data_IF_390154484019
#
_entry.id   IF_390154484019
#
_cell.length_a   1.000
_cell.length_b   1.000
_cell.length_c   1.000
_cell.angle_alpha   90.00
_cell.angle_beta   90.00
_cell.angle_gamma   90.00
#
_symmetry.space_group_name_H-M   'P 1'
#
loop_
_entity.id
_entity.type
_entity.pdbx_description
1 polymer ?
#
# COMPACT_ATOMS: atom_id res chain seq x y z
N UNK A 1 -43.59 -30.27 5.38
CA UNK A 1 -42.27 -29.37 6.06
C UNK A 1 -41.28 -28.85 5.03
N UNK A 2 -41.11 -28.05 4.26
CA UNK A 2 -39.94 -27.84 3.24
C UNK A 2 -38.85 -26.86 3.72
N UNK A 3 -37.55 -27.75 3.86
CA UNK A 3 -36.62 -27.30 4.55
C UNK A 3 -36.29 -25.74 3.62
N UNK A 4 -36.08 -24.97 4.33
CA UNK A 4 -35.77 -23.63 3.33
C UNK A 4 -34.01 -23.58 2.85
N UNK A 5 -33.82 -23.13 1.77
CA UNK A 5 -32.94 -23.41 0.97
C UNK A 5 -31.25 -23.08 2.35
N UNK A 6 -29.98 -23.51 2.70
CA UNK A 6 -29.12 -23.09 3.35
C UNK A 6 -28.27 -21.83 2.18
N UNK A 7 -28.32 -20.34 2.65
CA UNK A 7 -27.56 -19.86 1.93
C UNK A 7 -26.34 -19.75 2.73
N UNK A 8 -25.30 -19.93 1.82
CA UNK A 8 -24.57 -19.96 2.30
C UNK A 8 -23.70 -18.66 1.89
N UNK A 9 -23.33 -17.36 2.51
CA UNK A 9 -22.68 -16.58 1.97
C UNK A 9 -21.28 -17.01 1.00
N UNK A 10 -21.14 -16.42 -0.55
CA UNK A 10 -20.03 -16.28 -1.07
C UNK A 10 -19.39 -15.73 -0.24
N UNK A 11 -18.03 -15.64 0.51
CA UNK A 11 -16.91 -15.17 0.82
C UNK A 11 -16.19 -14.89 -0.20
N UNK A 12 -16.60 -13.85 -1.13
CA UNK A 12 -15.00 -13.66 -1.72
C UNK A 12 -13.62 -13.89 -1.43
N UNK A 13 -12.83 -15.00 -2.29
CA UNK A 13 -11.46 -14.89 -1.37
C UNK A 13 -10.51 -13.70 -1.16
N UNK A 14 -10.42 -13.37 0.21
CA UNK A 14 -9.30 -12.27 0.21
C UNK A 14 -8.00 -12.52 -0.40
N UNK A 15 -7.90 -11.81 -1.42
CA UNK A 15 -6.83 -11.40 -1.99
C UNK A 15 -5.95 -11.14 -1.56
N UNK A 16 -4.44 -12.46 -1.39
CA UNK A 16 -3.20 -12.37 -0.43
C UNK A 16 -2.12 -13.18 -1.68
N UNK A 17 -0.85 -11.99 -2.12
CA UNK A 17 0.47 -12.60 -2.10
C UNK A 17 1.63 -12.94 -0.85
N UNK A 18 1.76 -14.21 -1.21
CA UNK A 18 2.90 -14.32 -0.44
C UNK A 18 4.29 -13.46 -0.60
N UNK A 19 5.14 -12.84 -0.26
CA UNK A 19 6.57 -12.19 0.08
C UNK A 19 7.27 -13.09 -0.54
N UNK A 20 7.99 -12.87 -1.64
CA UNK A 20 9.26 -13.72 -2.27
C UNK A 20 10.45 -12.55 -2.26
N UNK A 21 11.52 -13.27 -1.82
CA UNK A 21 12.96 -12.20 -1.90
C UNK A 21 12.82 -11.06 -1.26
N UNK A 22 13.01 -9.92 -1.82
CA UNK A 22 13.42 -8.72 -1.13
C UNK A 22 12.08 -7.63 -1.70
N UNK A 23 11.01 -8.36 -2.30
CA UNK A 23 9.43 -7.97 -3.31
C UNK A 23 8.69 -7.44 -2.55
N UNK A 24 8.88 -7.10 -0.59
CA UNK A 24 7.81 -7.06 0.13
C UNK A 24 6.91 -5.77 -0.69
N UNK A 25 7.54 -4.74 -0.88
CA UNK A 25 6.84 -3.44 -1.35
C UNK A 25 5.82 -4.01 -2.34
N UNK A 26 6.17 -5.00 -3.76
CA UNK A 26 5.24 -5.13 -4.16
C UNK A 26 4.37 -5.87 -3.96
N UNK A 27 4.40 -7.13 -2.92
CA UNK A 27 3.42 -7.74 -2.44
C UNK A 27 2.30 -6.83 -1.55
N UNK A 28 3.06 -6.03 -0.52
CA UNK A 28 2.19 -5.07 0.14
C UNK A 28 1.24 -3.99 -0.82
N UNK A 29 1.67 -3.78 -1.65
CA UNK A 29 0.95 -3.17 -2.36
C UNK A 29 0.12 -3.62 -3.29
N UNK A 30 0.06 -4.70 -3.47
CA UNK A 30 -0.79 -5.67 -4.14
C UNK A 30 -2.17 -6.43 -3.44
N UNK A 31 -1.37 -6.87 -2.16
CA UNK A 31 -1.94 -7.24 -0.92
C UNK A 31 -2.87 -6.10 -0.42
N UNK A 32 -2.93 -4.83 -0.31
CA UNK A 32 -3.40 -3.81 0.06
C UNK A 32 -4.83 -3.22 -1.17
N UNK A 33 -4.63 -3.15 -2.12
CA UNK A 33 -5.14 -3.19 -3.65
C UNK A 33 -6.27 -4.65 -3.60
N UNK A 34 -6.01 -5.49 -2.96
CA UNK A 34 -6.58 -6.71 -3.30
C UNK A 34 -6.50 -7.04 -4.61
N UNK A 35 -5.63 -7.12 -5.49
CA UNK A 35 -5.29 -7.57 -6.67
C UNK A 35 -3.91 -7.61 -7.22
N UNK A 36 -3.70 -8.37 -8.42
CA UNK A 36 -1.98 -8.36 -8.69
C UNK A 36 -1.82 -7.20 -9.77
N UNK A 37 -1.16 -5.96 -9.31
CA UNK A 37 -1.39 -4.69 -10.15
C UNK A 37 0.30 -4.61 -10.66
N UNK A 38 1.21 -4.83 -9.55
CA UNK A 38 2.33 -4.12 -9.28
C UNK A 38 3.21 -5.50 -9.49
N UNK A 39 4.15 -5.43 -10.47
CA UNK A 39 5.32 -6.59 -10.69
C UNK A 39 6.58 -5.67 -10.91
N UNK A 40 7.28 -6.49 -10.57
CA UNK A 40 8.99 -5.84 -10.68
C UNK A 40 9.12 -5.28 -11.54
N UNK A 41 9.02 -5.72 -12.80
CA UNK A 41 9.46 -4.54 -13.95
C UNK A 41 8.77 -3.51 -13.87
N UNK A 42 7.47 -2.86 -13.20
CA UNK A 42 6.75 -1.76 -13.01
C UNK A 42 7.20 -1.09 -11.95
N UNK A 43 7.92 -2.03 -11.12
CA UNK A 43 8.81 -1.23 -9.82
C UNK A 43 9.80 -0.81 -9.94
N UNK A 44 10.45 -1.27 -11.25
CA UNK A 44 11.80 -0.92 -11.90
C UNK A 44 11.96 0.31 -12.56
N UNK A 45 10.35 0.18 -13.45
CA UNK A 45 10.31 1.61 -13.94
C UNK A 45 10.12 2.34 -13.46
N UNK A 46 9.12 2.55 -12.47
CA UNK A 46 8.82 3.56 -11.11
C UNK A 46 10.66 4.26 -10.95
N UNK A 47 11.39 3.07 -10.50
CA UNK A 47 12.67 3.23 -10.03
C UNK A 47 13.70 4.48 -11.28
N UNK A 48 13.07 3.83 -12.31
CA UNK A 48 14.08 4.55 -13.50
C UNK A 48 13.22 5.91 -13.45
N UNK A 49 12.31 6.02 -13.60
CA UNK A 49 11.17 7.46 -13.61
C UNK A 49 11.85 8.57 -12.37
N UNK A 50 12.05 8.29 -11.18
CA UNK A 50 12.38 8.82 -9.83
C UNK A 50 14.02 9.36 -10.04
N UNK A 51 14.65 8.34 -10.97
CA UNK A 51 16.18 8.72 -10.86
C UNK A 51 17.04 8.48 -12.28
N UNK A 52 16.26 9.23 -13.47
CA UNK A 52 16.53 9.20 -14.85
C UNK A 52 17.93 9.13 -15.11
N UNK A 53 18.83 9.94 -14.08
CA UNK A 53 19.78 10.26 -15.04
C UNK A 53 20.95 9.29 -13.75
N UNK A 54 20.84 8.42 -12.78
CA UNK A 54 21.60 7.76 -12.59
C UNK A 54 21.65 6.07 -12.82
N UNK A 55 23.37 6.01 -13.19
CA UNK A 55 23.47 4.43 -13.58
C UNK A 55 23.19 3.64 -12.71
N UNK A 56 23.27 3.79 -10.95
CA UNK A 56 22.99 2.77 -10.17
C UNK A 56 21.80 3.74 -9.41
N UNK A 57 20.82 3.15 -9.16
CA UNK A 57 19.38 3.36 -9.12
C UNK A 57 19.54 3.46 -7.09
N UNK A 58 19.23 4.28 -6.86
CA UNK A 58 19.09 4.92 -5.50
C UNK A 58 17.60 4.10 -4.87
N UNK A 59 16.94 3.79 -5.08
CA UNK A 59 15.53 3.68 -4.82
C UNK A 59 15.47 2.19 -4.74
N UNK A 60 16.33 1.23 -5.10
CA UNK A 60 16.05 -0.50 -4.85
C UNK A 60 17.76 -1.37 -4.79
N UNK A 61 17.86 -2.08 -4.27
CA UNK A 61 19.30 -3.37 -4.27
C UNK A 61 19.71 -2.73 -5.50
N UNK A 62 20.98 -2.77 -5.33
CA UNK A 62 22.03 -2.91 -6.68
C UNK A 62 21.86 -3.44 -7.51
N UNK A 63 21.50 -4.83 -7.71
CA UNK A 63 21.18 -5.48 -8.57
C UNK A 63 20.09 -6.02 -8.70
N UNK A 64 19.19 -5.07 -8.48
CA UNK A 64 18.11 -4.57 -8.77
C UNK A 64 17.10 -6.14 -8.31
N UNK A 65 17.16 -6.82 -7.20
CA UNK A 65 17.12 -7.98 -6.61
C UNK A 65 14.97 -7.01 -6.08
N UNK A 66 15.19 -6.31 -5.56
CA UNK A 66 14.03 -5.54 -4.90
C UNK A 66 14.67 -4.08 -3.75
N UNK A 67 13.85 -4.55 -2.61
CA UNK A 67 14.42 -3.46 -1.52
C UNK A 67 13.64 -1.94 -2.04
N UNK A 68 12.57 -1.96 -2.29
CA UNK A 68 12.06 -0.80 -2.79
C UNK A 68 12.37 0.11 -1.78
N UNK A 69 12.14 1.44 -1.84
CA UNK A 69 12.13 2.67 -1.16
C UNK A 69 10.80 2.88 -0.85
N UNK A 70 10.35 3.89 0.18
CA UNK A 70 9.06 4.58 0.34
C UNK A 70 8.90 5.07 -1.02
N UNK A 71 9.29 5.90 -1.78
CA UNK A 71 9.40 6.66 -2.82
C UNK A 71 8.61 5.85 -4.03
N UNK A 72 9.29 4.68 -4.14
CA UNK A 72 8.26 3.60 -5.13
C UNK A 72 6.67 3.91 -5.07
N UNK A 73 6.79 3.59 -3.43
CA UNK A 73 5.30 2.98 -2.66
C UNK A 73 4.61 4.09 -3.22
N UNK A 74 4.80 5.73 -3.30
CA UNK A 74 4.27 6.60 -3.39
C UNK A 74 3.58 6.55 -4.42
N UNK A 75 4.95 6.80 -5.66
CA UNK A 75 4.60 6.61 -6.59
C UNK A 75 3.83 5.81 -7.69
N UNK A 76 3.88 4.45 -6.90
CA UNK A 76 3.09 3.20 -7.67
C UNK A 76 1.57 3.96 -6.67
N UNK A 77 1.28 3.95 -6.10
CA UNK A 77 -0.13 4.22 -5.13
C UNK A 77 -0.61 5.38 -6.32
N UNK A 78 0.37 6.81 -6.10
CA UNK A 78 -0.33 8.02 -7.13
C UNK A 78 -0.18 7.51 -8.95
N UNK A 79 -0.24 6.31 -9.13
CA UNK A 79 -0.64 5.86 -10.71
C UNK A 79 -1.65 5.02 -10.62
N UNK A 80 -2.01 5.32 -9.44
CA UNK A 80 -3.46 4.63 -9.37
C UNK A 80 -4.29 5.94 -8.62
N UNK A 81 -4.50 6.96 -8.61
CA UNK A 81 -5.14 7.83 -7.87
C UNK A 81 -5.54 7.83 -6.73
N UNK A 82 -4.63 7.13 -5.83
CA UNK A 82 -4.36 7.02 -4.16
C UNK A 82 -3.21 8.22 -4.31
N UNK A 83 -2.94 8.13 -2.69
CA UNK A 83 -1.50 8.65 -2.02
C UNK A 83 -1.78 7.54 -0.88
N UNK A 84 -0.14 8.32 -0.21
CA UNK A 84 0.48 7.11 0.57
C UNK A 84 0.75 8.42 1.91
N UNK A 85 0.24 7.97 2.78
CA UNK A 85 0.00 9.41 3.79
C UNK A 85 0.42 8.80 5.11
N UNK A 86 1.36 9.38 5.47
CA UNK A 86 1.97 9.15 6.57
C UNK A 86 1.30 9.26 8.17
N UNK A 87 1.19 8.67 8.30
CA UNK A 87 0.38 8.63 9.78
C UNK A 87 1.86 9.14 11.33
N UNK A 88 0.78 10.18 11.90
CA UNK A 88 1.56 10.82 12.77
C UNK A 88 0.82 10.03 13.87
N UNK A 89 1.79 9.17 14.78
CA UNK A 89 1.59 7.91 16.11
C UNK A 89 1.00 8.77 17.23
N UNK A 90 1.37 10.10 17.34
CA UNK A 90 0.74 11.16 18.37
C UNK A 90 -1.16 10.95 18.49
N UNK A 91 -1.65 11.24 16.94
CA UNK A 91 -3.21 11.25 16.96
C UNK A 91 -3.38 9.78 17.21
N UNK A 92 -4.81 10.02 18.31
CA UNK A 92 -5.50 9.29 19.19
C UNK A 92 -6.45 8.62 18.03
N UNK A 93 -6.86 8.71 16.89
CA UNK A 93 -7.91 7.98 15.87
C UNK A 93 -7.20 6.37 15.58
N UNK A 94 -6.29 6.06 15.40
CA UNK A 94 -5.38 4.58 15.53
C UNK A 94 -5.02 4.21 16.57
N UNK A 95 -4.44 4.80 18.16
CA UNK A 95 -3.70 4.37 18.68
C UNK A 95 -4.14 3.65 19.51
N UNK A 96 -6.07 3.60 19.57
CA UNK A 96 -6.07 1.97 20.19
C UNK A 96 -6.36 0.60 19.55
N UNK A 97 -6.17 0.27 17.64
CA UNK A 97 -6.38 -0.52 17.18
C UNK A 97 -4.70 -0.70 16.72
N UNK A 98 -3.62 0.30 16.82
CA UNK A 98 -2.50 0.11 16.49
C UNK A 98 -1.62 -0.86 17.41
N UNK A 99 -0.83 -1.68 17.64
CA UNK A 99 -0.27 -1.84 18.61
C UNK A 99 1.28 -1.21 19.29
N UNK A 100 1.73 -0.75 20.55
CA UNK A 100 2.38 0.13 20.55
C UNK A 100 3.55 0.02 20.16
N UNK A 101 4.41 -1.04 20.01
CA UNK A 101 5.64 -1.26 18.88
C UNK A 101 5.39 -0.85 17.38
N UNK A 102 4.40 0.00 16.81
CA UNK A 102 4.48 0.04 15.57
C UNK A 102 5.24 1.56 15.50
N UNK A 103 6.20 1.54 14.97
CA UNK A 103 7.01 2.88 14.59
C UNK A 103 7.06 3.82 13.92
N UNK A 104 6.34 3.45 12.68
CA UNK A 104 5.70 4.02 11.18
C UNK A 104 4.80 3.36 10.12
N UNK A 105 3.81 4.04 10.03
CA UNK A 105 2.48 3.63 9.11
C UNK A 105 2.25 4.25 8.25
N UNK A 106 2.01 4.22 6.98
CA UNK A 106 1.95 4.49 5.82
C UNK A 106 0.29 4.37 5.97
N UNK A 107 -0.78 5.22 5.60
CA UNK A 107 -2.56 4.98 5.28
C UNK A 107 -2.38 5.55 3.65
N UNK A 108 -3.13 4.39 2.97
CA UNK A 108 -3.53 4.45 1.73
C UNK A 108 -4.90 5.01 1.75
N UNK A 109 -4.90 6.36 0.48
CA UNK A 109 -5.81 6.70 0.82
C UNK A 109 -6.21 7.38 -0.41
N UNK A 110 -7.74 7.83 -0.95
CA UNK A 110 -7.77 8.45 -2.57
C UNK A 110 -6.73 9.39 -2.54
N UNK A 111 -6.51 9.52 -3.61
CA UNK A 111 -5.94 11.22 -3.63
C UNK A 111 -6.84 12.52 -3.60
N UNK A 112 -7.87 12.49 -3.82
CA UNK A 112 -8.86 13.73 -3.22
C UNK A 112 -9.27 13.76 -1.85
N UNK A 113 -9.46 12.55 -1.13
CA UNK A 113 -9.27 12.23 0.31
C UNK A 113 -7.53 13.02 1.23
N UNK A 114 -7.14 12.75 0.58
CA UNK A 114 -5.33 13.43 0.69
C UNK A 114 -5.38 15.65 0.28
N UNK A 115 -5.89 15.25 -0.58
CA UNK A 115 -6.11 16.65 -1.23
C UNK A 115 -6.88 17.66 -0.49
N UNK A 116 -8.19 17.25 -0.22
CA UNK A 116 -8.90 17.91 0.93
C UNK A 116 -8.94 17.67 2.03
N UNK A 117 -7.51 16.84 2.69
CA UNK A 117 -7.54 16.66 3.94
C UNK A 117 -8.52 16.58 5.26
N UNK A 118 -9.31 15.27 4.84
CA UNK A 118 -10.71 14.95 5.44
C UNK A 118 -10.37 14.26 6.31
N UNK A 119 -9.01 13.29 6.21
CA UNK A 119 -9.01 12.26 7.13
C UNK A 119 -7.62 12.75 8.00
N UNK A 120 -7.70 14.37 8.48
CA UNK A 120 -7.10 14.65 9.58
C UNK A 120 -7.88 15.12 11.02
N UNK A 121 -9.44 15.24 10.14
CA UNK A 121 -10.52 15.34 11.10
C UNK A 121 -11.13 14.38 11.80
N UNK A 122 -10.88 13.77 12.28
CA UNK A 122 -11.32 12.59 13.07
C UNK A 122 -12.88 13.09 13.83
N UNK A 123 -12.97 14.66 14.15
CA UNK A 123 -13.77 14.85 14.47
C UNK A 123 -15.31 15.12 13.90
N UNK A 124 -15.37 15.38 12.32
CA UNK A 124 -16.45 16.00 11.83
C UNK A 124 -17.85 14.58 11.80
N UNK A 125 -18.30 14.12 13.05
CA UNK A 125 -19.19 13.44 12.82
C UNK A 125 -20.41 13.99 11.71
#
# INVERSE_FOLDING_TARGET
QTSAPHFRPVVDEVFHEKQRLELCAIHALNNVLQERVFTKETADDICKRLAPQCVVNPHRSVLGTGNYDVNVIMAALQSRELAAVWWDKRRTFLSEQLSQDVAEMLLVVRREVEEDGSWLNADRK
#
